data_IF_057989154288
#
_entry.id   IF_057989154288
#
_cell.length_a   1.000
_cell.length_b   1.000
_cell.length_c   1.000
_cell.angle_alpha   90.00
_cell.angle_beta   90.00
_cell.angle_gamma   90.00
#
_symmetry.space_group_name_H-M   'P 1'
#
loop_
_entity.id
_entity.type
_entity.pdbx_description
1 polymer ?
#
# COMPACT_ATOMS: atom_id res chain seq x y z
N UNK A 1 9.58 5.94 0.27
CA UNK A 1 8.52 6.67 0.84
C UNK A 1 8.78 7.51 2.05
N UNK A 2 8.75 9.48 2.14
CA UNK A 2 9.12 9.87 2.76
C UNK A 2 8.47 9.67 4.53
N UNK A 3 9.72 9.82 5.53
CA UNK A 3 8.82 9.40 6.10
C UNK A 3 7.53 10.33 7.31
N UNK A 4 7.75 11.50 6.58
CA UNK A 4 6.13 12.30 6.67
C UNK A 4 4.78 11.57 6.30
N UNK A 5 5.36 11.01 4.89
CA UNK A 5 4.15 10.01 4.60
C UNK A 5 3.90 8.64 5.35
N UNK A 6 4.55 8.20 5.78
CA UNK A 6 4.79 6.94 6.53
C UNK A 6 4.03 7.33 7.66
N UNK A 7 3.97 8.68 8.89
CA UNK A 7 3.57 8.88 10.25
C UNK A 7 1.84 9.17 9.54
N UNK A 8 1.84 10.10 8.19
CA UNK A 8 0.55 10.45 8.34
C UNK A 8 -0.65 9.10 8.17
N UNK A 9 -0.13 8.40 7.27
CA UNK A 9 -0.70 7.21 7.09
C UNK A 9 -0.96 6.09 8.09
N UNK A 10 -0.01 6.01 9.23
CA UNK A 10 0.11 5.37 10.30
C UNK A 10 -1.04 5.95 11.16
N UNK A 11 -1.36 6.91 10.98
CA UNK A 11 -1.96 7.83 11.93
C UNK A 11 -3.90 7.69 10.97
N UNK A 12 -3.83 8.11 10.17
CA UNK A 12 -5.06 7.30 9.45
C UNK A 12 -5.33 5.78 10.23
N UNK A 13 -4.54 5.14 9.75
CA UNK A 13 -4.41 3.40 9.97
C UNK A 13 -5.09 3.57 11.63
N UNK A 14 -4.46 4.30 12.94
CA UNK A 14 -4.77 4.49 14.44
C UNK A 14 -6.29 4.70 14.22
N UNK A 15 -6.65 5.93 13.69
CA UNK A 15 -7.99 6.42 13.42
C UNK A 15 -8.72 5.54 13.17
N UNK A 16 -8.78 4.28 12.04
CA UNK A 16 -9.34 3.46 11.31
C UNK A 16 -9.90 2.55 12.62
N UNK A 17 -8.66 2.33 12.93
CA UNK A 17 -8.66 0.42 13.62
C UNK A 17 -9.32 1.14 14.93
N UNK A 18 -9.30 2.40 15.60
CA UNK A 18 -10.01 3.08 16.84
C UNK A 18 -11.68 3.12 16.70
N UNK A 19 -11.83 3.83 15.73
CA UNK A 19 -13.61 3.82 15.37
C UNK A 19 -14.14 2.35 15.05
N UNK A 20 -13.18 1.54 14.65
CA UNK A 20 -13.94 0.17 14.54
C UNK A 20 -14.55 -0.56 15.42
N UNK A 21 -13.08 -0.17 16.85
CA UNK A 21 -13.65 -0.82 18.12
C UNK A 21 -14.60 -0.01 18.91
N UNK A 22 -14.95 1.26 18.18
CA UNK A 22 -15.78 1.82 18.82
C UNK A 22 -15.51 2.91 19.77
N UNK A 23 -13.84 3.27 20.13
CA UNK A 23 -13.09 3.91 21.07
C UNK A 23 -13.19 5.40 20.61
N UNK A 24 -13.29 5.98 21.73
CA UNK A 24 -12.91 7.48 21.33
C UNK A 24 -11.04 7.89 21.44
N UNK A 25 -10.65 9.10 21.27
CA UNK A 25 -9.67 9.34 21.01
C UNK A 25 -8.92 9.61 22.49
N UNK A 26 -10.07 9.77 23.72
CA UNK A 26 -9.71 9.97 25.31
C UNK A 26 -9.61 8.69 25.67
N UNK A 27 -10.54 7.85 25.28
CA UNK A 27 -10.57 6.12 25.84
C UNK A 27 -9.01 5.78 25.53
N UNK A 28 -8.27 6.13 24.52
CA UNK A 28 -6.98 5.43 23.55
C UNK A 28 -6.34 6.14 24.60
N UNK A 29 -5.90 7.31 24.83
CA UNK A 29 -5.30 7.91 25.45
C UNK A 29 -5.02 7.65 27.11
N UNK A 30 -6.01 6.84 27.69
CA UNK A 30 -6.16 6.39 28.67
C UNK A 30 -5.70 5.00 28.93
N UNK A 31 -6.24 4.39 27.81
CA UNK A 31 -5.56 2.76 27.47
C UNK A 31 -4.08 2.83 27.40
N UNK A 32 -3.51 3.62 26.68
CA UNK A 32 -2.30 3.92 26.66
C UNK A 32 -1.18 4.72 27.37
N UNK A 33 -1.63 5.34 28.25
CA UNK A 33 -1.39 6.28 29.23
C UNK A 33 -0.61 7.53 28.68
N UNK A 34 -1.25 8.08 27.59
CA UNK A 34 -0.56 9.09 26.69
C UNK A 34 -1.49 10.43 26.95
N UNK A 35 -0.92 11.73 26.61
CA UNK A 35 -1.95 12.75 26.55
C UNK A 35 -2.98 12.34 25.33
N UNK A 36 -3.98 13.00 25.41
CA UNK A 36 -5.20 13.18 24.50
C UNK A 36 -4.49 14.02 23.23
N UNK A 37 -3.70 15.29 23.34
CA UNK A 37 -2.96 16.03 22.67
C UNK A 37 -2.16 15.00 21.82
N UNK A 38 -1.24 14.56 22.60
CA UNK A 38 -0.62 13.55 21.89
C UNK A 38 -1.07 12.27 20.96
N UNK A 39 -2.21 11.87 21.15
CA UNK A 39 -3.16 11.05 20.35
C UNK A 39 -3.57 11.34 19.08
N UNK A 40 -4.26 12.71 19.76
CA UNK A 40 -5.09 13.79 18.54
C UNK A 40 -3.98 13.83 17.31
N UNK A 41 -2.86 14.59 17.75
CA UNK A 41 -1.81 14.92 17.03
C UNK A 41 -1.34 13.54 15.99
N UNK A 42 -1.29 12.53 16.67
CA UNK A 42 -0.77 10.90 15.92
C UNK A 42 -1.86 10.69 14.43
N UNK A 43 -2.93 11.16 15.05
CA UNK A 43 -4.21 10.82 14.23
C UNK A 43 -4.65 12.30 13.43
N UNK A 44 -4.25 13.20 13.59
CA UNK A 44 -3.98 14.20 12.92
C UNK A 44 -3.28 14.43 11.70
N UNK A 45 -3.81 15.26 10.33
CA UNK A 45 -2.61 15.84 9.29
C UNK A 45 -0.60 16.01 10.03
N UNK A 46 -0.61 16.33 10.81
CA UNK A 46 0.24 17.29 11.79
C UNK A 46 0.98 15.81 11.67
N UNK A 47 2.57 16.57 11.41
CA UNK A 47 3.87 15.97 11.21
C UNK A 47 3.95 15.30 12.67
N UNK A 48 3.80 14.31 13.74
CA UNK A 48 3.95 14.14 14.84
C UNK A 48 4.74 12.63 14.68
N UNK A 49 6.07 12.78 14.96
CA UNK A 49 7.04 11.58 15.02
C UNK A 49 6.56 10.94 16.24
N UNK A 50 6.69 9.63 16.19
CA UNK A 50 6.38 8.56 17.34
C UNK A 50 7.83 7.40 17.12
N UNK A 51 7.83 6.71 18.56
CA UNK A 51 9.12 5.54 18.04
C UNK A 51 7.91 4.45 17.79
N UNK A 52 8.60 3.35 17.23
CA UNK A 52 7.95 2.52 17.07
C UNK A 52 7.63 1.43 18.63
N UNK A 53 7.95 1.32 19.79
CA UNK A 53 7.36 1.32 21.27
C UNK A 53 5.95 1.61 21.51
N UNK A 54 5.75 3.42 20.83
CA UNK A 54 4.21 3.80 21.12
C UNK A 54 3.66 3.01 19.98
N UNK A 55 3.92 2.99 18.96
CA UNK A 55 3.08 2.04 17.97
C UNK A 55 2.51 0.61 18.36
N UNK A 56 3.64 0.58 18.83
CA UNK A 56 3.17 -1.04 19.42
C UNK A 56 2.30 -0.95 20.95
N UNK A 57 2.51 -0.09 21.46
CA UNK A 57 1.38 0.52 22.85
C UNK A 57 0.01 0.81 22.61
N UNK A 58 -0.15 1.51 20.99
CA UNK A 58 -1.61 1.85 20.65
C UNK A 58 -2.12 0.50 20.24
N UNK A 59 -1.30 -0.57 19.33
CA UNK A 59 -1.73 -1.45 18.56
C UNK A 59 -1.97 -2.34 20.15
N UNK A 60 -1.83 -2.72 21.14
CA UNK A 60 -1.73 -3.80 21.97
C UNK A 60 -3.06 -3.35 23.32
N UNK A 61 -3.44 -1.44 22.92
CA UNK A 61 -4.86 -1.24 23.29
C UNK A 61 -5.84 -0.99 22.96
N UNK A 62 -5.67 -1.60 21.58
CA UNK A 62 -6.78 -1.72 20.63
C UNK A 62 -6.78 -3.43 20.14
N UNK A 63 -6.14 -3.87 20.90
CA UNK A 63 -6.26 -4.92 20.99
C UNK A 63 -6.00 -6.23 19.50
N UNK A 64 -4.98 -5.32 18.83
CA UNK A 64 -4.92 -5.52 16.99
C UNK A 64 -3.29 -5.94 16.52
N UNK A 65 -3.20 -6.59 16.01
CA UNK A 65 -1.32 -6.82 15.38
C UNK A 65 -0.71 -5.29 14.96
N UNK A 66 -0.04 -5.06 15.64
CA UNK A 66 1.57 -4.09 14.72
C UNK A 66 1.15 -3.62 13.44
N UNK A 67 0.82 -5.11 12.79
CA UNK A 67 0.91 -5.07 11.05
C UNK A 67 -0.33 -4.70 10.68
N UNK A 68 -1.34 -4.08 11.47
CA UNK A 68 -2.60 -3.12 10.94
C UNK A 68 -2.54 -1.84 11.06
N UNK A 69 -1.39 -1.42 11.40
CA UNK A 69 -0.74 -0.07 11.88
C UNK A 69 0.22 0.51 10.54
N UNK A 70 0.66 -0.82 9.75
CA UNK A 70 1.59 -0.56 9.03
C UNK A 70 1.40 -0.41 7.51
N UNK A 71 1.39 0.76 7.09
CA UNK A 71 0.59 0.84 5.71
C UNK A 71 1.41 0.13 4.99
N UNK A 72 0.87 -0.73 3.91
CA UNK A 72 1.08 -1.68 2.76
C UNK A 72 1.63 -0.34 2.04
N UNK A 73 2.86 -0.59 0.78
CA UNK A 73 3.06 -0.12 -0.24
C UNK A 73 1.84 0.64 -0.85
N UNK A 74 1.91 2.36 -1.38
CA UNK A 74 0.99 2.47 -1.86
C UNK A 74 0.52 1.77 -3.34
N UNK A 75 -0.69 1.61 -3.23
CA UNK A 75 -1.49 0.96 -4.65
C UNK A 75 -0.84 1.30 -5.80
N UNK A 76 -0.23 2.90 -6.17
CA UNK A 76 0.55 3.34 -7.11
C UNK A 76 1.97 2.47 -7.82
N UNK A 77 2.44 1.95 -6.58
CA UNK A 77 3.72 0.92 -7.16
C UNK A 77 3.26 -0.01 -7.31
N UNK A 78 1.75 -0.59 -7.14
CA UNK A 78 1.14 -2.07 -7.58
C UNK A 78 0.99 -1.42 -9.47
N UNK A 79 1.61 -0.94 -10.13
CA UNK A 79 1.51 -0.97 -11.36
C UNK A 79 1.75 -2.57 -12.06
N UNK A 80 0.73 -3.07 -12.05
CA UNK A 80 0.46 -4.34 -12.66
C UNK A 80 1.02 -3.86 -14.27
N UNK A 81 1.57 -4.76 -14.74
CA UNK A 81 2.21 -4.75 -16.37
C UNK A 81 1.08 -5.75 -16.99
N UNK A 82 -0.04 -5.36 -17.61
CA UNK A 82 -1.02 -6.06 -18.22
C UNK A 82 -0.51 -6.18 -19.84
N UNK A 83 -0.24 -7.34 -20.33
CA UNK A 83 -0.13 -7.72 -21.36
C UNK A 83 -1.46 -8.15 -22.12
N UNK A 84 -2.09 -7.48 -23.42
CA UNK A 84 -3.11 -7.72 -23.94
C UNK A 84 -3.33 -8.61 -25.17
N UNK A 85 -4.06 -9.47 -25.48
CA UNK A 85 -4.11 -9.98 -27.09
C UNK A 85 -5.00 -9.06 -27.71
N UNK A 86 -4.73 -8.27 -28.64
CA UNK A 86 -5.37 -7.86 -29.94
C UNK A 86 -6.95 -8.79 -30.64
N UNK A 87 -6.66 -10.18 -30.44
CA UNK A 87 -7.26 -11.11 -31.33
C UNK A 87 -7.93 -11.60 -30.56
N UNK A 88 -7.82 -12.24 -29.21
CA UNK A 88 -9.01 -12.42 -28.29
C UNK A 88 -9.31 -12.04 -27.09
N UNK A 89 -8.62 -11.03 -26.86
CA UNK A 89 -8.41 -10.45 -25.75
C UNK A 89 -8.02 -10.65 -24.89
N UNK A 90 -7.43 -11.88 -24.76
CA UNK A 90 -6.70 -12.52 -23.40
C UNK A 90 -5.46 -11.55 -22.33
N UNK A 91 -5.62 -11.48 -21.27
CA UNK A 91 -5.08 -10.38 -20.35
C UNK A 91 -3.77 -11.23 -19.74
N UNK A 92 -2.42 -10.74 -19.95
CA UNK A 92 -1.79 -11.72 -18.52
C UNK A 92 -1.22 -10.30 -18.01
N UNK A 93 -1.15 -10.48 -16.82
CA UNK A 93 -0.14 -10.03 -15.25
C UNK A 93 1.34 -10.24 -15.30
N UNK A 94 1.86 -9.46 -15.24
CA UNK A 94 2.15 -9.44 -15.56
C UNK A 94 3.37 -9.31 -13.59
N UNK A 95 3.93 -10.10 -12.85
CA UNK A 95 4.42 -10.04 -11.51
C UNK A 95 5.47 -8.21 -11.48
N UNK A 96 5.84 -7.67 -10.75
CA UNK A 96 6.46 -6.16 -10.33
C UNK A 96 7.68 -6.81 -10.53
N UNK A 97 8.14 -7.50 -9.92
CA UNK A 97 9.51 -7.85 -10.04
C UNK A 97 10.22 -8.14 -11.52
N UNK A 98 9.31 -8.75 -12.25
CA UNK A 98 9.79 -8.63 -13.48
C UNK A 98 9.60 -7.64 -14.55
N UNK A 99 8.93 -6.44 -13.86
CA UNK A 99 8.18 -5.23 -14.45
C UNK A 99 9.30 -4.11 -14.36
N UNK A 100 10.62 -4.23 -13.14
CA UNK A 100 11.61 -3.42 -12.74
C UNK A 100 12.61 -3.40 -14.08
N UNK A 101 12.59 -4.65 -14.95
CA UNK A 101 13.79 -5.09 -16.25
C UNK A 101 13.01 -3.92 -17.04
N UNK A 102 11.63 -3.75 -17.34
CA UNK A 102 10.82 -3.50 -18.38
C UNK A 102 11.11 -1.49 -19.04
N UNK A 103 11.53 -0.94 -18.26
CA UNK A 103 11.94 0.45 -18.76
C UNK A 103 12.99 0.11 -19.68
N UNK A 104 13.99 -1.21 -19.48
CA UNK A 104 14.60 -1.05 -20.97
C UNK A 104 13.81 -1.65 -21.78
N UNK A 105 12.90 -2.64 -21.36
CA UNK A 105 12.43 -3.86 -22.16
C UNK A 105 11.20 -3.02 -23.11
N UNK A 106 10.89 -1.94 -22.50
CA UNK A 106 10.07 -1.03 -23.27
C UNK A 106 10.66 -0.29 -24.30
N UNK A 107 12.09 -0.37 -24.54
CA UNK A 107 12.67 0.17 -25.39
C UNK A 107 13.25 -1.21 -26.55
N UNK A 108 13.48 -2.15 -26.30
CA UNK A 108 13.63 -3.63 -26.79
C UNK A 108 12.37 -4.36 -27.51
N UNK A 109 11.04 -3.99 -26.79
CA UNK A 109 9.79 -4.59 -26.76
C UNK A 109 8.91 -4.19 -28.31
N UNK A 110 9.74 -2.83 -28.77
CA UNK A 110 9.09 -2.85 -30.59
C UNK A 110 8.95 -3.61 -31.23
N UNK A 111 10.13 -4.87 -30.87
CA UNK A 111 11.10 -5.79 -31.67
C UNK A 111 10.19 -6.85 -31.32
N UNK A 112 9.95 -7.58 -29.60
CA UNK A 112 9.57 -8.88 -29.49
C UNK A 112 7.80 -9.14 -30.05
N UNK A 113 7.84 -9.85 -30.28
CA UNK A 113 6.14 -10.58 -30.51
C UNK A 113 6.48 -11.36 -29.35
N UNK A 114 5.52 -11.28 -28.50
CA UNK A 114 4.94 -12.58 -27.75
C UNK A 114 3.77 -13.12 -27.94
N UNK A 115 3.66 -14.45 -27.53
CA UNK A 115 2.51 -15.37 -28.09
C UNK A 115 1.29 -15.57 -27.26
N UNK A 116 0.42 -15.54 -27.56
CA UNK A 116 -1.35 -15.31 -26.80
C UNK A 116 -1.32 -16.63 -26.25
N UNK A 117 -0.90 -17.20 -24.87
CA UNK A 117 -1.22 -18.43 -24.00
C UNK A 117 -2.62 -18.90 -24.42
N UNK A 118 -3.41 -18.36 -24.94
CA UNK A 118 -4.97 -18.38 -25.01
C UNK A 118 -5.03 -19.25 -26.65
N UNK A 119 -4.62 -18.23 -27.50
CA UNK A 119 -5.17 -18.41 -29.09
C UNK A 119 -3.61 -18.57 -30.23
N UNK A 120 -2.75 -18.87 -29.26
CA UNK A 120 -1.48 -18.94 -30.05
C UNK A 120 -0.80 -17.98 -31.20
N UNK A 121 -1.20 -16.93 -31.01
CA UNK A 121 -1.10 -15.62 -32.22
C UNK A 121 -0.25 -14.89 -31.39
N UNK A 122 1.26 -14.42 -32.54
CA UNK A 122 2.25 -13.65 -31.91
C UNK A 122 1.62 -11.77 -31.65
N UNK A 123 0.27 -11.67 -31.07
CA UNK A 123 0.05 -10.22 -30.91
C UNK A 123 -0.23 -10.24 -29.51
N UNK A 124 0.46 -9.53 -28.75
CA UNK A 124 0.43 -9.40 -27.63
C UNK A 124 1.14 -7.77 -27.25
N UNK A 125 -0.03 -7.12 -26.88
CA UNK A 125 0.81 -5.59 -26.84
C UNK A 125 0.40 -4.80 -25.59
N UNK A 126 1.05 -4.31 -24.77
CA UNK A 126 1.25 -3.27 -23.81
C UNK A 126 0.06 -2.91 -23.47
N UNK A 127 -0.58 -3.12 -22.53
CA UNK A 127 -2.17 -2.08 -22.30
C UNK A 127 -1.55 -1.34 -21.61
N UNK A 128 -1.83 0.29 -22.30
CA UNK A 128 -1.09 1.66 -21.60
C UNK A 128 -2.40 2.03 -20.62
#
# INVERSE_FOLDING_TARGET
MDSEIIYKEIGKLIKKERKKKGITQEKLAELTSYSLSFIANIESNTHQSFSIHTLYNIASALNISIHNLIPDKPEDEKKKFELYCSNCKYIVSIPKELGELTEDITLIAKDITFTCPNCEKKILKLKQ
#
